data_IF_635380057748
#
_entry.id   IF_635380057748
#
_cell.length_a   1.000
_cell.length_b   1.000
_cell.length_c   1.000
_cell.angle_alpha   90.00
_cell.angle_beta   90.00
_cell.angle_gamma   90.00
#
_symmetry.space_group_name_H-M   'P 1'
#
loop_
_entity.id
_entity.type
_entity.pdbx_description
1 polymer ?
#
# COMPACT_ATOMS: atom_id res chain seq x y z
N UNK A 1 12.87 4.34 -31.24
CA UNK A 1 13.56 4.31 -29.85
C UNK A 1 12.83 3.36 -28.85
N UNK A 2 13.29 1.94 -28.49
CA UNK A 2 12.76 1.32 -27.82
C UNK A 2 12.59 2.00 -26.33
N UNK A 3 11.60 1.74 -25.44
CA UNK A 3 11.61 2.11 -24.18
C UNK A 3 11.53 1.31 -23.14
N UNK A 4 12.43 1.20 -22.27
CA UNK A 4 13.25 -0.08 -21.46
C UNK A 4 11.75 -0.60 -20.96
N UNK A 5 11.71 -1.91 -21.35
CA UNK A 5 10.84 -3.05 -20.33
C UNK A 5 10.69 -2.95 -18.79
N UNK A 6 9.56 -2.03 -18.15
CA UNK A 6 9.59 -2.15 -17.14
C UNK A 6 8.83 -3.39 -16.67
N UNK A 7 10.07 -4.15 -15.54
CA UNK A 7 9.71 -5.37 -14.74
C UNK A 7 8.97 -4.92 -13.80
N UNK A 8 7.27 -5.51 -13.93
CA UNK A 8 6.22 -5.59 -13.09
C UNK A 8 6.47 -6.77 -12.76
N UNK A 9 6.50 -6.76 -11.11
CA UNK A 9 6.63 -7.65 -9.69
C UNK A 9 5.22 -8.06 -9.86
N UNK A 10 4.40 -8.95 -9.48
CA UNK A 10 3.29 -9.56 -8.90
C UNK A 10 3.18 -10.36 -8.33
N UNK A 11 2.60 -9.71 -7.16
CA UNK A 11 2.14 -10.88 -5.67
C UNK A 11 1.26 -11.22 -5.18
N UNK A 12 0.82 -12.21 -5.32
CA UNK A 12 -0.50 -12.79 -4.55
C UNK A 12 -0.73 -12.66 -3.13
N UNK A 13 -1.98 -12.31 -2.69
CA UNK A 13 -2.29 -12.41 -1.36
C UNK A 13 -1.83 -13.18 -0.51
N UNK A 14 -1.44 -14.78 -0.91
CA UNK A 14 -1.14 -15.64 -0.46
C UNK A 14 0.31 -15.84 -0.90
N UNK A 15 0.87 -15.01 -1.51
CA UNK A 15 2.54 -14.69 -1.46
C UNK A 15 3.03 -13.57 -0.22
N UNK A 16 1.95 -12.66 0.34
CA UNK A 16 2.54 -11.76 1.05
C UNK A 16 2.69 -12.45 2.76
N UNK A 17 4.02 -11.81 3.57
CA UNK A 17 4.46 -12.33 4.58
C UNK A 17 5.44 -13.09 4.19
N UNK A 18 5.82 -13.27 3.22
CA UNK A 18 7.44 -14.38 2.80
C UNK A 18 8.83 -13.06 2.20
N UNK A 19 8.00 -11.89 2.49
CA UNK A 19 8.73 -11.17 2.03
C UNK A 19 10.48 -10.99 2.57
N UNK A 20 11.18 -11.15 1.89
CA UNK A 20 12.63 -10.88 2.14
C UNK A 20 12.91 -9.54 2.89
N UNK A 21 12.46 -8.52 2.68
CA UNK A 21 12.60 -7.14 2.15
C UNK A 21 13.07 -6.53 3.39
N UNK A 22 12.62 -6.63 4.51
CA UNK A 22 12.39 -6.41 5.78
C UNK A 22 12.84 -7.69 6.72
N UNK A 23 13.68 -8.50 6.19
CA UNK A 23 14.26 -9.59 7.23
C UNK A 23 15.55 -9.48 8.12
N UNK A 24 16.21 -8.33 7.58
CA UNK A 24 17.20 -7.50 8.43
C UNK A 24 17.32 -6.37 9.59
N UNK A 25 15.64 -5.87 9.73
CA UNK A 25 15.76 -4.85 10.07
C UNK A 25 14.99 -5.07 11.54
N UNK A 26 15.79 -4.63 12.32
CA UNK A 26 15.30 -4.61 13.74
C UNK A 26 13.87 -4.18 14.01
N UNK A 27 13.43 -4.51 15.56
CA UNK A 27 12.00 -4.46 15.65
C UNK A 27 11.64 -3.34 15.99
N UNK A 28 12.40 -2.24 16.20
CA UNK A 28 12.41 -0.93 16.47
C UNK A 28 12.63 0.39 15.05
N UNK A 29 13.26 0.00 13.80
CA UNK A 29 13.27 -0.14 13.02
C UNK A 29 11.76 -0.40 12.11
N UNK A 30 10.89 -0.87 12.65
CA UNK A 30 10.03 -1.38 11.68
C UNK A 30 9.02 -1.41 12.55
N UNK A 31 9.20 -0.40 13.63
CA UNK A 31 8.52 -0.07 14.43
C UNK A 31 8.17 1.72 13.77
N UNK A 32 9.25 2.34 13.66
CA UNK A 32 10.07 3.43 13.04
C UNK A 32 9.17 3.65 11.74
N UNK A 33 9.29 2.76 10.80
CA UNK A 33 8.60 2.49 9.67
C UNK A 33 6.92 2.35 9.54
N UNK A 34 6.61 1.81 10.61
CA UNK A 34 5.30 1.77 10.48
C UNK A 34 4.55 2.93 11.11
N UNK A 35 5.20 3.78 12.31
CA UNK A 35 5.02 4.89 12.87
C UNK A 35 4.25 5.97 12.22
N UNK A 36 4.86 6.53 10.94
CA UNK A 36 3.46 7.53 10.28
C UNK A 36 2.73 6.99 9.80
N UNK A 37 2.23 5.56 9.35
CA UNK A 37 1.35 5.24 8.64
C UNK A 37 -0.08 4.88 9.57
N UNK A 38 0.46 4.60 11.00
CA UNK A 38 0.05 4.47 12.14
C UNK A 38 -0.49 5.95 12.65
N UNK A 39 -0.06 7.25 12.43
CA UNK A 39 -0.72 8.20 12.77
C UNK A 39 -1.42 8.74 11.85
N UNK A 40 -1.09 8.32 10.80
CA UNK A 40 -1.80 9.00 9.34
C UNK A 40 -3.68 8.11 9.59
N UNK A 41 -3.50 6.68 10.06
CA UNK A 41 -4.95 5.87 10.00
C UNK A 41 -5.10 5.78 11.25
N UNK A 42 -4.64 6.67 12.56
CA UNK A 42 -5.38 7.38 13.96
C UNK A 42 -5.76 8.51 13.20
N UNK A 43 -5.53 9.65 12.62
CA UNK A 43 -6.17 10.54 12.10
C UNK A 43 -7.14 10.45 11.65
N UNK A 44 -7.47 9.82 10.97
CA UNK A 44 -8.95 9.11 10.13
C UNK A 44 -9.87 8.50 11.14
N UNK A 45 -9.30 8.24 12.34
CA UNK A 45 -10.24 7.89 13.52
C UNK A 45 -10.79 9.27 14.18
N UNK A 46 -11.15 10.49 13.66
CA UNK A 46 -11.54 11.33 13.85
C UNK A 46 -12.90 12.02 13.01
N UNK A 47 -13.97 12.16 13.97
CA UNK A 47 -15.70 12.18 13.33
C UNK A 47 -15.95 11.41 12.23
N UNK A 48 -17.26 10.71 12.53
CA UNK A 48 -18.06 9.64 12.41
C UNK A 48 -19.03 10.23 10.68
N UNK A 49 -18.27 11.07 10.04
CA UNK A 49 -18.84 11.48 8.49
C UNK A 49 -19.13 10.38 8.06
N UNK A 50 -19.85 9.48 8.17
CA UNK A 50 -20.50 8.65 7.33
C UNK A 50 -19.65 8.07 6.00
N UNK A 51 -19.05 6.97 5.85
CA UNK A 51 -18.46 6.38 4.74
C UNK A 51 -19.51 5.40 3.91
N UNK A 52 -19.80 6.21 3.09
CA UNK A 52 -20.39 5.26 2.07
C UNK A 52 -20.08 3.83 2.20
N UNK A 53 -20.14 2.99 2.01
CA UNK A 53 -20.02 1.84 1.75
C UNK A 53 -19.28 1.47 0.51
N UNK A 54 -17.58 1.40 0.75
CA UNK A 54 -17.06 1.63 -0.93
C UNK A 54 -17.83 0.35 -2.01
N UNK A 55 -17.86 0.63 -2.95
CA UNK A 55 -18.44 0.12 -3.70
C UNK A 55 -17.47 -1.26 -4.48
N UNK A 56 -17.55 -2.41 -3.75
CA UNK A 56 -16.65 -3.61 -3.80
C UNK A 56 -16.33 -3.94 -5.12
N UNK A 57 -16.41 -3.06 -6.10
CA UNK A 57 -16.57 -3.26 -7.76
C UNK A 57 -15.91 -2.10 -8.59
N UNK A 58 -15.28 -1.21 -7.51
CA UNK A 58 -14.45 -0.18 -7.66
C UNK A 58 -13.41 -0.36 -8.07
N UNK A 59 -12.69 -0.65 -9.18
CA UNK A 59 -10.96 -0.93 -9.13
C UNK A 59 -10.56 0.55 -9.95
N UNK A 60 -9.55 1.03 -9.42
CA UNK A 60 -8.91 2.12 -9.69
C UNK A 60 -8.27 2.37 -11.25
N UNK A 61 -8.51 2.15 -12.18
CA UNK A 61 -8.23 2.29 -13.96
C UNK A 61 -7.61 3.94 -13.68
N UNK A 62 -6.63 4.31 -13.63
CA UNK A 62 -5.12 5.12 -13.60
C UNK A 62 -5.14 5.39 -15.49
N UNK A 63 -5.51 5.87 -16.09
CA UNK A 63 -5.09 6.16 -17.57
C UNK A 63 -4.73 7.67 -17.66
N UNK A 64 -3.48 7.47 -18.18
CA UNK A 64 -2.36 8.48 -18.70
C UNK A 64 -2.82 9.15 -20.15
N UNK A 65 -3.01 10.55 -19.96
CA UNK A 65 -3.66 11.46 -21.19
C UNK A 65 -2.05 12.40 -21.70
N UNK A 66 -1.78 11.78 -22.71
CA UNK A 66 -0.44 11.99 -23.81
C UNK A 66 0.93 12.85 -23.02
#
# INVERSE_FOLDING_TARGET
MSEPTRRLRIETLADQGNESDLRDTTPAERLGMMWQLTLDAWALMGEDDAELPLPRHVGRVVRRKR
#
